data_IF_085818200373
#
_entry.id   IF_085818200373
#
_cell.length_a   1.000
_cell.length_b   1.000
_cell.length_c   1.000
_cell.angle_alpha   90.00
_cell.angle_beta   90.00
_cell.angle_gamma   90.00
#
_symmetry.space_group_name_H-M   'P 1'
#
loop_
_entity.id
_entity.type
_entity.pdbx_description
1 polymer ?
#
# COMPACT_ATOMS: atom_id res chain seq x y z
N UNK A 1 -21.97 21.69 2.74
CA UNK A 1 -21.54 21.49 3.82
C UNK A 1 -19.76 21.32 3.70
N UNK A 2 -19.46 22.97 4.86
CA UNK A 2 -18.32 23.37 4.47
C UNK A 2 -16.75 22.77 5.65
N UNK A 3 -16.30 21.92 4.17
CA UNK A 3 -14.57 21.63 4.81
C UNK A 3 -13.95 22.24 5.62
N UNK A 4 -13.86 22.23 6.59
CA UNK A 4 -12.96 22.52 7.82
C UNK A 4 -11.21 22.48 7.55
N UNK A 5 -10.71 23.53 7.11
CA UNK A 5 -9.31 23.08 6.83
C UNK A 5 -8.67 22.81 7.87
N UNK A 6 -8.95 23.05 9.12
CA UNK A 6 -7.87 23.50 10.39
C UNK A 6 -8.53 21.85 11.21
N UNK A 7 -8.66 20.58 11.09
CA UNK A 7 -8.87 19.35 11.08
C UNK A 7 -7.28 18.24 11.58
N UNK A 8 -6.73 19.17 12.35
CA UNK A 8 -5.44 18.65 12.65
C UNK A 8 -5.37 17.31 13.55
N UNK A 9 -4.61 16.68 12.61
CA UNK A 9 -4.22 14.87 12.99
C UNK A 9 -5.56 14.41 13.61
N UNK A 10 -6.90 14.62 12.94
CA UNK A 10 -8.17 13.67 12.87
C UNK A 10 -8.46 14.10 14.44
N UNK A 11 -8.33 15.18 15.17
CA UNK A 11 -8.64 15.73 16.86
C UNK A 11 -7.77 14.67 17.74
N UNK A 12 -6.67 14.21 17.22
CA UNK A 12 -5.73 13.21 18.36
C UNK A 12 -4.54 14.42 18.51
N UNK A 13 -4.23 15.10 19.14
CA UNK A 13 -3.21 15.85 19.52
C UNK A 13 -2.47 15.21 20.43
N UNK A 14 -2.37 14.22 21.17
CA UNK A 14 -1.46 13.57 22.24
C UNK A 14 -0.36 12.64 21.65
N UNK A 15 -1.07 12.06 20.77
CA UNK A 15 0.16 11.17 20.21
C UNK A 15 0.89 11.73 18.80
N UNK A 16 0.54 12.84 18.02
CA UNK A 16 1.05 13.26 17.19
C UNK A 16 1.74 14.79 17.05
N UNK A 17 2.98 15.33 16.81
CA UNK A 17 3.12 16.40 16.52
C UNK A 17 3.64 16.41 15.08
N UNK A 18 3.14 18.03 14.08
CA UNK A 18 3.53 18.36 12.93
C UNK A 18 4.41 19.29 12.80
N UNK A 19 5.56 18.81 12.47
CA UNK A 19 6.89 20.16 12.17
C UNK A 19 6.29 20.78 10.91
N UNK A 20 5.57 19.92 9.81
CA UNK A 20 5.92 20.42 8.21
C UNK A 20 4.89 20.50 7.93
N UNK A 21 3.56 19.95 7.67
CA UNK A 21 2.00 20.09 7.31
C UNK A 21 1.88 19.15 6.26
N UNK A 22 2.84 17.97 6.25
CA UNK A 22 2.76 16.81 5.41
C UNK A 22 3.80 15.89 6.39
N UNK A 23 2.83 14.85 7.02
CA UNK A 23 3.95 13.77 7.89
C UNK A 23 3.14 12.83 8.87
N UNK A 24 3.25 12.13 8.83
CA UNK A 24 3.02 11.21 10.43
C UNK A 24 4.30 10.73 10.21
N UNK A 25 5.19 11.28 11.76
CA UNK A 25 6.44 10.68 11.85
C UNK A 25 6.39 10.08 13.38
N UNK A 26 6.13 8.89 14.28
CA UNK A 26 5.61 8.50 15.27
C UNK A 26 7.71 9.11 16.47
N UNK A 27 7.46 10.01 17.18
CA UNK A 27 8.62 10.30 17.55
C UNK A 27 8.87 9.23 18.65
N UNK A 28 8.30 7.95 18.74
CA UNK A 28 8.21 6.65 20.10
C UNK A 28 9.27 5.63 19.26
N UNK A 29 9.32 6.09 17.80
CA UNK A 29 10.12 4.80 17.29
C UNK A 29 9.67 3.57 17.34
N UNK A 30 8.27 3.43 18.25
CA UNK A 30 7.37 2.14 18.09
C UNK A 30 6.33 1.30 17.38
N UNK A 31 6.16 1.86 16.23
CA UNK A 31 5.59 1.43 14.98
C UNK A 31 6.43 1.29 13.50
N UNK A 32 8.12 1.69 13.97
CA UNK A 32 8.99 1.34 13.21
C UNK A 32 9.20 0.17 13.62
N UNK A 33 8.80 -1.13 13.62
CA UNK A 33 8.73 -2.94 12.81
C UNK A 33 10.07 -2.08 12.07
N UNK A 34 11.40 -1.54 12.45
CA UNK A 34 12.51 -1.60 11.68
C UNK A 34 12.89 -3.16 11.40
N UNK A 35 11.98 -3.80 10.21
CA UNK A 35 12.66 -4.61 9.74
C UNK A 35 12.72 -3.47 8.69
N UNK A 36 14.72 -3.15 8.40
CA UNK A 36 15.05 -2.88 7.50
C UNK A 36 14.46 -4.48 6.65
N UNK A 37 14.61 -4.50 5.03
CA UNK A 37 14.45 -6.00 4.46
C UNK A 37 15.26 -6.94 5.04
N UNK A 38 16.36 -6.59 6.08
CA UNK A 38 17.13 -7.69 6.40
C UNK A 38 16.75 -8.49 7.74
N UNK A 39 16.24 -8.05 8.58
CA UNK A 39 14.98 -8.53 9.76
C UNK A 39 14.12 -9.92 9.20
N UNK A 40 13.67 -9.34 8.03
CA UNK A 40 12.27 -10.11 7.33
C UNK A 40 13.04 -10.90 7.14
N UNK A 41 14.33 -11.70 6.57
CA UNK A 41 14.72 -13.02 6.06
C UNK A 41 15.44 -13.86 6.63
N UNK A 42 14.82 -13.68 8.37
CA UNK A 42 15.43 -14.47 9.43
C UNK A 42 13.68 -14.98 10.01
N UNK A 43 12.88 -14.23 9.64
CA UNK A 43 11.43 -14.62 9.96
C UNK A 43 11.23 -15.77 8.43
N UNK A 44 10.56 -16.74 9.11
CA UNK A 44 9.64 -17.71 8.10
C UNK A 44 8.56 -16.59 7.51
N UNK A 45 8.73 -17.16 6.20
CA UNK A 45 7.61 -16.08 5.31
C UNK A 45 6.29 -16.48 5.97
N UNK A 46 5.91 -17.52 6.45
CA UNK A 46 4.43 -17.37 7.55
C UNK A 46 4.57 -16.16 8.75
N UNK A 47 5.18 -15.89 9.25
CA UNK A 47 5.45 -15.48 10.41
C UNK A 47 5.74 -13.83 9.99
N UNK A 48 6.15 -13.29 9.03
CA UNK A 48 5.97 -12.03 7.84
C UNK A 48 4.90 -11.87 7.85
N UNK A 49 4.40 -12.50 7.11
CA UNK A 49 2.27 -12.23 6.66
C UNK A 49 2.09 -12.01 7.71
N UNK A 50 2.00 -12.99 8.98
CA UNK A 50 1.47 -12.35 10.38
C UNK A 50 1.44 -11.42 11.00
N UNK A 51 2.63 -10.69 10.06
CA UNK A 51 2.91 -9.43 10.95
C UNK A 51 2.52 -8.42 10.01
N UNK A 52 2.33 -8.32 8.88
CA UNK A 52 2.10 -7.19 8.19
C UNK A 52 0.13 -7.55 8.16
N UNK A 53 -0.37 -8.80 8.38
CA UNK A 53 -1.48 -8.70 8.83
C UNK A 53 -2.05 -7.92 9.90
N UNK A 54 -1.71 -7.73 10.89
CA UNK A 54 -1.58 -7.32 11.94
C UNK A 54 -1.30 -5.70 11.95
N UNK A 55 -0.40 -5.27 11.36
CA UNK A 55 -0.41 -3.43 10.78
C UNK A 55 -2.03 -3.43 9.93
N UNK A 56 -1.91 -4.29 9.06
CA UNK A 56 -3.31 -3.60 7.81
C UNK A 56 -4.27 -3.73 8.92
N UNK A 57 -4.61 -4.15 10.03
CA UNK A 57 -5.71 -3.51 10.73
C UNK A 57 -5.68 -2.03 11.04
N UNK A 58 -4.69 -1.21 11.18
CA UNK A 58 -4.63 -0.32 11.97
C UNK A 58 -4.17 0.81 10.68
N UNK A 59 -4.18 0.13 9.54
CA UNK A 59 -4.44 1.15 7.77
C UNK A 59 -5.77 1.26 7.44
N UNK A 60 -6.10 2.51 7.22
CA UNK A 60 -7.04 3.03 6.51
C UNK A 60 -7.84 2.35 5.58
N UNK A 61 -9.22 1.71 6.23
CA UNK A 61 -9.95 0.32 5.66
C UNK A 61 -10.19 1.01 4.17
N UNK A 62 -9.97 1.98 3.98
CA UNK A 62 -10.29 2.70 2.14
C UNK A 62 -9.17 2.31 1.40
N UNK A 63 -7.91 2.35 2.18
CA UNK A 63 -7.12 1.88 1.02
C UNK A 63 -7.39 0.64 0.79
N UNK A 64 -7.15 -0.23 1.95
CA UNK A 64 -7.43 -1.63 1.94
C UNK A 64 -8.40 -2.12 1.00
N UNK A 65 -9.87 -1.39 1.16
CA UNK A 65 -11.52 -1.64 0.06
C UNK A 65 -10.86 -1.33 -1.44
N UNK A 66 -9.72 -0.54 -1.37
CA UNK A 66 -9.15 -0.11 -2.63
C UNK A 66 -8.48 -1.42 -3.57
N UNK A 67 -8.31 -2.38 -2.68
CA UNK A 67 -7.36 -3.53 -3.09
C UNK A 67 -8.12 -4.89 -3.30
N UNK A 68 -8.03 -5.24 -4.28
CA UNK A 68 -8.42 -6.66 -4.90
C UNK A 68 -7.94 -7.69 -4.58
N UNK A 69 -8.43 -9.06 -3.94
CA UNK A 69 -7.95 -9.83 -3.64
C UNK A 69 -7.14 -10.60 -5.06
N UNK A 70 -7.40 -10.82 -5.76
CA UNK A 70 -6.72 -11.16 -7.00
C UNK A 70 -6.65 -13.32 -7.03
N UNK A 71 -5.53 -13.67 -7.26
CA UNK A 71 -5.58 -15.29 -7.07
C UNK A 71 -5.31 -15.49 -5.64
N UNK A 72 -5.32 -14.35 -4.54
CA UNK A 72 -5.02 -14.76 -3.37
C UNK A 72 -6.86 -15.39 -2.70
N UNK A 73 -6.25 -15.79 -1.65
CA UNK A 73 -7.54 -16.35 -0.55
C UNK A 73 -8.26 -15.00 0.29
N UNK A 74 -7.43 -14.02 0.36
CA UNK A 74 -8.28 -12.68 0.62
C UNK A 74 -7.35 -11.55 0.33
N UNK A 75 -7.77 -10.38 0.42
CA UNK A 75 -7.53 -9.01 0.23
C UNK A 75 -5.85 -8.66 0.88
N UNK A 76 -6.15 -9.03 2.04
CA UNK A 76 -4.65 -9.34 3.24
C UNK A 76 -3.50 -9.86 2.71
N UNK A 77 -3.83 -11.14 2.11
CA UNK A 77 -2.89 -12.10 1.74
C UNK A 77 -1.88 -11.37 0.87
N UNK A 78 -3.54 -10.78 -0.44
CA UNK A 78 -2.70 -10.59 -1.78
C UNK A 78 -1.78 -8.94 -1.44
N UNK A 79 -2.04 -8.04 -0.25
CA UNK A 79 -1.40 -6.99 0.21
C UNK A 79 -0.19 -7.59 0.99
N UNK A 80 -0.37 -8.33 1.88
CA UNK A 80 0.87 -8.81 2.75
C UNK A 80 1.93 -9.24 1.25
N UNK A 81 1.84 -10.33 0.70
CA UNK A 81 2.43 -10.88 -0.55
C UNK A 81 2.75 -9.38 -1.51
N UNK A 82 2.30 -8.63 -2.41
CA UNK A 82 2.34 -7.64 -2.88
C UNK A 82 3.59 -6.85 -2.21
N UNK A 83 3.38 -6.36 -1.19
CA UNK A 83 4.44 -5.83 -0.41
C UNK A 83 5.49 -6.34 -0.13
N UNK A 84 5.63 -7.63 0.48
CA UNK A 84 7.24 -8.01 0.67
C UNK A 84 7.73 -8.27 -0.33
N UNK A 85 7.16 -8.72 -1.65
CA UNK A 85 7.81 -9.03 -2.93
C UNK A 85 7.95 -7.48 -3.80
N UNK A 86 7.15 -5.98 -4.06
CA UNK A 86 7.48 -5.05 -4.31
C UNK A 86 7.88 -4.04 -3.77
N UNK A 87 7.43 -3.56 -2.45
CA UNK A 87 7.40 -2.54 -1.28
C UNK A 87 8.79 -2.14 -1.65
N UNK A 88 10.21 -2.78 -1.34
CA UNK A 88 11.19 -2.28 -1.32
C UNK A 88 11.58 -1.43 -2.88
N UNK A 89 11.33 -1.80 -3.99
CA UNK A 89 11.20 -1.39 -5.31
C UNK A 89 10.59 -0.15 -5.70
N UNK A 90 9.48 -0.14 -4.83
CA UNK A 90 9.18 1.42 -5.50
C UNK A 90 9.26 1.92 -4.16
N UNK A 91 9.65 1.87 -3.16
CA UNK A 91 10.31 2.78 -1.93
C UNK A 91 9.57 3.04 -0.59
N UNK A 92 8.83 1.80 -0.94
CA UNK A 92 7.66 2.19 0.38
C UNK A 92 8.75 1.22 1.80
N UNK A 93 8.53 1.62 2.75
CA UNK A 93 8.97 1.62 4.41
C UNK A 93 8.38 0.93 4.55
N UNK A 94 6.93 1.30 5.11
CA UNK A 94 5.77 0.02 5.41
C UNK A 94 4.31 -0.02 4.42
N UNK A 95 3.32 -0.92 4.95
CA UNK A 95 2.41 -1.29 3.84
C UNK A 95 1.91 -0.54 3.72
N UNK A 96 0.97 0.62 4.71
CA UNK A 96 0.48 1.92 4.72
C UNK A 96 1.04 2.72 3.23
N UNK A 97 1.78 3.33 3.54
CA UNK A 97 2.74 3.87 2.67
C UNK A 97 2.85 3.34 1.05
N UNK A 98 2.83 1.77 1.16
CA UNK A 98 2.62 1.28 -0.18
C UNK A 98 1.34 1.18 -0.91
N UNK A 99 0.10 1.46 -0.38
CA UNK A 99 -0.95 1.08 -0.42
C UNK A 99 -1.28 2.83 -1.14
N UNK A 100 -0.89 3.60 -0.16
CA UNK A 100 -0.88 4.97 -0.83
C UNK A 100 -0.18 5.89 -1.77
N UNK A 101 0.92 4.71 -2.08
CA UNK A 101 1.65 4.87 -4.00
C UNK A 101 0.95 4.45 -4.88
N UNK A 102 0.37 3.35 -4.24
CA UNK A 102 -0.40 2.52 -5.46
C UNK A 102 -1.51 3.34 -5.48
N UNK A 103 -2.70 3.45 -4.92
CA UNK A 103 -3.58 4.70 -5.08
C UNK A 103 -3.08 6.18 -5.91
N UNK A 104 -2.32 6.30 -5.31
CA UNK A 104 -1.55 7.39 -6.18
C UNK A 104 -1.40 7.17 -7.21
N UNK A 105 -0.75 6.32 -7.69
CA UNK A 105 -0.46 5.68 -9.29
C UNK A 105 -2.10 5.61 -9.59
N UNK A 106 -2.40 4.92 -9.27
CA UNK A 106 -3.87 4.32 -9.89
C UNK A 106 -5.03 6.00 -10.31
N UNK A 107 -4.69 7.06 -9.25
CA UNK A 107 -5.70 8.09 -9.50
C UNK A 107 -4.90 9.26 -10.73
N UNK A 108 -3.93 8.64 -11.57
CA UNK A 108 -2.96 9.68 -12.82
C UNK A 108 -2.74 8.40 -13.55
N UNK A 109 -3.27 8.09 -14.33
CA UNK A 109 -2.80 6.86 -15.00
C UNK A 109 -2.85 7.63 -16.87
N UNK A 110 -2.36 9.25 -16.59
CA UNK A 110 -2.53 9.96 -18.02
C UNK A 110 -0.72 9.56 -18.46
N UNK A 111 -0.59 9.13 -19.85
CA UNK A 111 0.66 9.01 -20.28
C UNK A 111 1.29 7.38 -19.93
N UNK A 112 0.56 6.41 -19.35
CA UNK A 112 0.64 5.12 -19.26
C UNK A 112 0.54 4.62 -20.11
N UNK A 113 1.49 3.60 -20.31
CA UNK A 113 1.14 2.49 -21.53
C UNK A 113 0.25 1.39 -20.99
N UNK A 114 -0.83 0.57 -21.58
CA UNK A 114 -1.56 -0.05 -21.37
C UNK A 114 -1.22 -1.23 -21.61
N UNK A 115 -1.41 -2.61 -21.48
CA UNK A 115 -1.63 -4.12 -21.52
C UNK A 115 -2.07 -4.77 -20.70
N UNK A 116 -3.26 -5.72 -21.42
CA UNK A 116 -4.10 -6.88 -20.79
C UNK A 116 -3.34 -7.75 -20.08
N UNK A 117 -3.60 -8.41 -18.51
CA UNK A 117 -2.78 -9.35 -18.20
C UNK A 117 -4.05 -9.91 -18.28
N UNK A 118 -3.77 -11.48 -18.57
CA UNK A 118 -3.85 -12.92 -17.83
C UNK A 118 -3.89 -13.30 -16.36
N UNK A 119 -4.83 -13.89 -15.87
CA UNK A 119 -4.89 -14.51 -14.45
C UNK A 119 -6.07 -14.90 -14.16
N UNK A 120 -6.19 -15.06 -12.70
CA UNK A 120 -7.20 -14.89 -12.09
C UNK A 120 -8.72 -14.42 -12.00
N UNK A 121 -8.55 -13.11 -12.27
CA UNK A 121 -9.28 -11.83 -12.48
C UNK A 121 -8.98 -11.31 -13.66
N UNK A 122 -9.89 -11.50 -14.81
CA UNK A 122 -10.33 -11.07 -15.68
C UNK A 122 -10.49 -9.69 -16.03
N UNK A 123 -10.02 -9.58 -17.53
CA UNK A 123 -9.94 -8.12 -17.92
C UNK A 123 -8.89 -6.74 -17.04
N UNK A 124 -8.26 -7.27 -16.37
CA UNK A 124 -7.31 -6.88 -15.58
C UNK A 124 -5.87 -5.82 -16.79
N UNK A 125 -6.32 -4.99 -16.43
CA UNK A 125 -4.85 -4.05 -17.29
C UNK A 125 -4.15 -3.18 -16.35
N UNK A 126 -2.62 -3.70 -17.33
CA UNK A 126 -1.40 -3.04 -16.25
C UNK A 126 -1.31 -1.53 -17.29
N UNK A 127 -1.20 -0.95 -15.96
CA UNK A 127 -0.52 0.46 -16.61
C UNK A 127 0.95 0.65 -16.17
N UNK A 128 1.93 1.08 -17.20
CA UNK A 128 3.47 0.99 -17.27
C UNK A 128 3.43 2.94 -17.10
N UNK A 129 4.13 3.12 -16.12
CA UNK A 129 4.88 4.81 -16.30
C UNK A 129 6.47 4.59 -15.37
N UNK A 130 7.30 5.57 -15.84
CA UNK A 130 8.79 5.92 -15.37
C UNK A 130 8.86 4.68 -14.23
N UNK A 131 9.42 3.33 -14.92
CA UNK A 131 9.87 2.43 -14.55
C UNK A 131 9.19 1.69 -13.56
N UNK A 132 7.44 1.55 -13.05
CA UNK A 132 6.56 1.09 -12.47
C UNK A 132 5.25 0.74 -12.80
N UNK A 133 4.55 -0.18 -12.40
CA UNK A 133 3.57 -0.69 -13.18
C UNK A 133 2.65 -0.87 -11.84
N UNK A 134 1.29 -0.76 -12.52
CA UNK A 134 -0.02 -1.33 -11.55
C UNK A 134 -1.02 -1.95 -12.14
N UNK A 135 -1.93 -2.75 -11.56
CA UNK A 135 -2.70 -3.59 -11.99
C UNK A 135 -4.15 -3.67 -11.75
N UNK A 136 -4.78 -3.18 -12.79
CA UNK A 136 -6.35 -2.55 -12.15
C UNK A 136 -7.53 -3.80 -12.73
N UNK A 137 -8.44 -4.26 -11.94
CA UNK A 137 -9.21 -5.16 -12.64
C UNK A 137 -10.21 -3.58 -12.90
N UNK A 138 -11.77 -5.00 -13.59
CA UNK A 138 -12.45 -4.26 -14.26
C UNK A 138 -13.37 -3.08 -13.36
N UNK A 139 -13.57 -3.58 -12.17
CA UNK A 139 -14.19 -3.28 -10.84
C UNK A 139 -13.73 -2.09 -10.06
N UNK A 140 -12.09 -1.29 -10.49
CA UNK A 140 -11.31 -0.29 -10.30
C UNK A 140 -10.44 -0.75 -9.63
N UNK A 141 -10.19 -2.19 -8.75
CA UNK A 141 -9.70 -2.77 -7.46
C UNK A 141 -7.79 -2.56 -8.08
N UNK A 142 -7.01 -2.33 -7.40
CA UNK A 142 -5.80 -2.66 -7.48
C UNK A 142 -5.89 -3.94 -7.36
N UNK A 143 -4.83 -4.95 -8.17
CA UNK A 143 -4.50 -6.40 -8.05
C UNK A 143 -3.18 -6.03 -7.75
N UNK A 144 -1.83 -5.32 -8.16
CA UNK A 144 -0.61 -5.35 -7.98
C UNK A 144 0.19 -3.89 -7.98
N UNK A 145 1.16 -3.71 -7.66
CA UNK A 145 1.64 -2.57 -7.96
C UNK A 145 3.40 -2.96 -7.70
N UNK A 146 4.21 -2.05 -8.59
CA UNK A 146 5.51 -2.38 -8.46
C UNK A 146 6.56 -1.99 -9.43
N UNK A 147 7.61 -2.12 -9.42
CA UNK A 147 8.99 -1.70 -10.30
C UNK A 147 8.32 -2.76 -11.93
N UNK A 148 8.72 -2.12 -12.84
CA UNK A 148 8.48 -3.08 -14.17
C UNK A 148 10.29 -3.93 -14.41
#
# INVERSE_FOLDING_TARGET
>A
MSLNRYTYVHNNPIRFIDPTGHWCESKDGKWAITFAFAGLKNLGKADAKLLIKNQLKDVDSNLVGSWGKGSFDSVDDSIAYHFLKHGKAVDAADVAQYLRKAQHFASNLKGTTRSPVSGAVEGVIRYKKNGRYIDIAPDGTIISFGKQ
#
